data_IF_896046520060
#
_entry.id   IF_896046520060
#
_cell.length_a   1.000
_cell.length_b   1.000
_cell.length_c   1.000
_cell.angle_alpha   90.00
_cell.angle_beta   90.00
_cell.angle_gamma   90.00
#
_symmetry.space_group_name_H-M   'P 1'
#
loop_
_entity.id
_entity.type
_entity.pdbx_description
1 polymer ?
#
# COMPACT_ATOMS: atom_id res chain seq x y z
N UNK A 1 6.30 5.36 1.10
CA UNK A 1 6.53 6.54 1.58
C UNK A 1 5.81 6.41 3.29
N UNK A 2 6.48 7.92 4.41
CA UNK A 2 5.39 7.58 5.09
C UNK A 2 3.78 8.00 4.74
N UNK A 3 3.45 8.37 3.69
CA UNK A 3 2.33 9.04 3.49
C UNK A 3 1.58 8.15 3.01
N UNK A 4 1.90 7.20 2.84
CA UNK A 4 1.35 5.70 2.03
C UNK A 4 2.03 4.91 1.11
N UNK A 5 1.66 3.53 0.58
CA UNK A 5 2.54 2.97 -0.37
C UNK A 5 2.07 3.50 -1.75
N UNK A 6 3.25 3.25 -2.59
CA UNK A 6 3.35 3.78 -4.08
C UNK A 6 3.95 3.06 -4.63
N UNK A 7 4.08 2.89 -5.78
CA UNK A 7 4.54 2.13 -6.91
C UNK A 7 5.36 3.41 -8.23
N UNK A 8 6.44 2.58 -8.39
CA UNK A 8 6.89 3.17 -9.78
C UNK A 8 6.67 2.47 -11.07
N UNK A 9 6.18 3.07 -11.57
CA UNK A 9 5.09 2.58 -12.67
C UNK A 9 6.32 2.61 -14.08
N UNK A 10 7.27 3.28 -13.95
CA UNK A 10 8.32 3.22 -15.23
C UNK A 10 7.44 4.40 -16.13
N UNK A 11 8.67 5.17 -17.33
CA UNK A 11 8.43 6.32 -17.60
C UNK A 11 7.21 5.92 -18.98
N UNK A 12 7.16 4.44 -19.54
CA UNK A 12 6.51 3.95 -20.54
C UNK A 12 4.70 3.52 -19.48
N UNK A 13 5.01 3.22 -17.94
CA UNK A 13 3.84 2.39 -17.55
C UNK A 13 3.80 0.65 -17.46
N UNK A 14 4.68 0.19 -18.16
CA UNK A 14 5.17 -1.20 -18.14
C UNK A 14 5.58 -1.73 -16.71
N UNK A 15 6.49 -1.13 -15.57
CA UNK A 15 6.95 -1.77 -14.99
C UNK A 15 5.39 -1.99 -13.69
N UNK A 16 5.78 -3.36 -13.52
CA UNK A 16 5.02 -3.93 -12.36
C UNK A 16 5.48 -3.56 -11.15
N UNK A 17 4.49 -3.85 -10.31
CA UNK A 17 5.08 -3.42 -8.47
C UNK A 17 5.96 -4.94 -8.87
N UNK A 18 6.98 -4.14 -7.44
CA UNK A 18 7.64 -5.42 -7.14
C UNK A 18 6.92 -5.77 -5.74
N UNK A 19 7.63 -6.66 -5.08
CA UNK A 19 7.10 -7.20 -3.77
C UNK A 19 6.91 -6.67 -2.91
N UNK A 20 8.43 -5.88 -2.82
CA UNK A 20 8.23 -4.53 -1.46
C UNK A 20 7.16 -3.36 -1.76
N UNK A 21 7.05 -3.23 -3.19
CA UNK A 21 5.63 -1.88 -2.96
C UNK A 21 4.30 -3.49 -2.86
N UNK A 22 4.17 -4.31 -3.27
CA UNK A 22 2.67 -5.29 -2.71
C UNK A 22 2.96 -5.57 -1.81
N UNK A 23 4.03 -5.61 -0.38
CA UNK A 23 3.98 -6.08 0.68
C UNK A 23 3.59 -4.70 1.46
N UNK A 24 4.29 -3.61 1.26
CA UNK A 24 3.70 -1.84 1.29
C UNK A 24 2.42 -1.66 1.41
N UNK A 25 1.98 -2.22 0.03
CA UNK A 25 0.14 -1.81 0.15
C UNK A 25 -0.66 -2.66 1.09
N UNK A 26 0.02 -4.48 1.14
CA UNK A 26 -1.18 -5.32 2.23
C UNK A 26 -0.73 -4.63 3.46
N UNK A 27 -0.27 -4.36 3.61
CA UNK A 27 0.75 -3.56 5.15
C UNK A 27 -0.38 -2.19 5.17
N UNK A 28 -0.20 -1.11 4.87
CA UNK A 28 -1.03 -0.29 4.40
C UNK A 28 -2.99 -0.42 4.80
N UNK A 29 -3.64 -1.45 3.93
CA UNK A 29 -4.55 -2.24 3.84
C UNK A 29 -5.18 -2.63 5.11
N UNK A 30 -4.33 -3.54 5.73
CA UNK A 30 -4.90 -4.25 7.10
C UNK A 30 -4.37 -3.24 7.81
N UNK A 31 -3.64 -2.12 8.37
CA UNK A 31 -2.98 -0.86 8.65
C UNK A 31 -4.48 -0.01 8.96
N UNK A 32 -5.02 -0.02 8.05
CA UNK A 32 -6.33 1.19 7.72
C UNK A 32 -7.37 0.46 8.32
N UNK A 33 -7.67 -0.92 7.85
CA UNK A 33 -9.09 -1.75 8.47
C UNK A 33 -8.61 -2.04 9.84
N UNK A 34 -7.65 -1.82 10.14
CA UNK A 34 -7.36 -2.67 12.25
C UNK A 34 -8.30 -1.23 12.72
N UNK A 35 -7.52 0.30 12.23
CA UNK A 35 -7.70 1.28 12.84
C UNK A 35 -9.81 1.85 12.61
N UNK A 36 -10.22 1.49 11.60
CA UNK A 36 -11.37 1.49 11.70
C UNK A 36 -12.28 0.10 11.99
N UNK A 37 -11.77 -0.81 12.44
CA UNK A 37 -12.36 -1.86 13.32
C UNK A 37 -12.66 -1.36 15.03
N UNK A 38 -11.82 -0.78 15.10
CA UNK A 38 -11.42 0.07 16.41
C UNK A 38 -12.55 1.62 16.79
N UNK A 39 -12.72 2.17 15.32
CA UNK A 39 -13.60 3.29 15.58
C UNK A 39 -15.15 2.69 15.68
N UNK A 40 -15.47 1.89 14.92
CA UNK A 40 -16.57 0.60 14.48
C UNK A 40 -17.03 0.28 15.55
N UNK A 41 -16.25 -0.38 16.92
CA UNK A 41 -16.43 -1.28 17.78
C UNK A 41 -17.23 -0.72 19.38
#
# INVERSE_FOLDING_TARGET
SPYGASVIAGSDGSRLPSENELAGARFQGEHVARIAKKLTA
#
